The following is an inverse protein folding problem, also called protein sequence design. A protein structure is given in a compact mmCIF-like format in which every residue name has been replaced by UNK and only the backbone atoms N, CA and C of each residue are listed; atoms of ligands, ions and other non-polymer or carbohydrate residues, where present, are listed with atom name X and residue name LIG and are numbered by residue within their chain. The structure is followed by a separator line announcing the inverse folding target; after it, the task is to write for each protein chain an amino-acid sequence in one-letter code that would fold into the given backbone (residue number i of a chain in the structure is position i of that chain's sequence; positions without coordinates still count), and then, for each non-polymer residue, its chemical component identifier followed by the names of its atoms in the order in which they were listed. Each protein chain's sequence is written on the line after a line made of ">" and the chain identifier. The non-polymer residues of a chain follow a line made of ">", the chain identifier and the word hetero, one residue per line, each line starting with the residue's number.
data_IF_335952224343
#
_entry.id   IF_335952224343
#
_cell.length_a   1.000
_cell.length_b   1.000
_cell.length_c   1.000
_cell.angle_alpha   90.00
_cell.angle_beta   90.00
_cell.angle_gamma   90.00
#
_symmetry.space_group_name_H-M   'P 1'
#
loop_
_entity.id
_entity.type
_entity.pdbx_description
1 polymer ?
#
# COMPACT_ATOMS: atom_id res chain seq x y z
N UNK A 1 16.64 -15.95 -0.25
CA UNK A 1 14.82 -15.06 -0.07
C UNK A 1 14.53 -15.54 -1.04
N UNK A 2 13.15 -16.36 -0.95
CA UNK A 2 12.13 -16.75 -1.90
C UNK A 2 11.22 -15.61 -2.43
N UNK A 3 10.28 -15.79 -3.18
CA UNK A 3 9.29 -15.35 -3.12
C UNK A 3 8.13 -15.17 -2.16
N UNK A 4 7.98 -16.31 -1.71
CA UNK A 4 7.78 -16.94 -0.24
C UNK A 4 7.83 -15.81 0.84
N UNK A 5 9.14 -15.25 1.15
CA UNK A 5 9.33 -14.56 2.16
C UNK A 5 8.93 -13.44 1.97
N UNK A 6 9.14 -12.58 0.97
CA UNK A 6 8.64 -11.21 0.39
C UNK A 6 7.02 -11.02 0.12
N UNK A 7 6.40 -11.84 -0.18
CA UNK A 7 5.16 -12.34 0.24
C UNK A 7 4.62 -12.15 1.58
N UNK A 8 5.14 -12.50 2.51
CA UNK A 8 4.49 -12.29 3.75
C UNK A 8 4.88 -11.56 4.19
N UNK A 9 6.51 -10.61 3.85
CA UNK A 9 6.54 -9.44 4.95
C UNK A 9 5.65 -8.26 3.91
N UNK A 10 4.95 -8.44 2.32
CA UNK A 10 4.10 -7.79 1.96
C UNK A 10 2.90 -7.47 2.77
N UNK A 11 2.32 -8.48 2.77
CA UNK A 11 1.47 -8.77 3.88
C UNK A 11 1.52 -8.67 4.76
N UNK A 12 2.68 -8.71 5.96
CA UNK A 12 2.55 -8.15 7.15
C UNK A 12 2.72 -6.81 7.09
N UNK A 13 3.32 -6.06 6.23
CA UNK A 13 3.57 -4.34 5.92
C UNK A 13 1.88 -4.22 5.76
N UNK A 14 1.24 -4.26 4.61
CA UNK A 14 0.37 -3.91 4.44
C UNK A 14 -0.70 -4.10 5.51
N UNK A 15 -0.84 -5.36 6.03
CA UNK A 15 -1.74 -5.19 7.19
C UNK A 15 -1.52 -3.95 8.64
N UNK A 16 -0.32 -3.76 8.58
CA UNK A 16 0.15 -2.85 9.61
C UNK A 16 -0.09 -1.20 8.85
N UNK A 17 -0.10 -1.20 7.38
CA UNK A 17 -0.53 0.07 6.56
C UNK A 17 -1.98 0.49 6.82
N UNK A 18 -3.22 -0.44 7.10
CA UNK A 18 -4.36 -0.81 7.27
C UNK A 18 -4.82 -0.35 8.36
N UNK A 19 -4.35 -0.97 9.41
CA UNK A 19 -4.49 -0.83 10.65
C UNK A 19 -4.05 0.53 11.36
N UNK A 20 -2.84 1.19 10.26
CA UNK A 20 -2.53 2.81 10.90
C UNK A 20 -2.90 3.83 10.38
N UNK A 21 -4.04 3.45 9.32
CA UNK A 21 -5.46 3.87 8.57
C UNK A 21 -6.36 4.17 9.28
N UNK A 22 -6.90 3.39 10.03
CA UNK A 22 -7.97 2.98 10.59
C UNK A 22 -8.13 3.48 12.28
N UNK A 23 -6.45 3.37 12.82
CA UNK A 23 -6.25 3.98 13.55
C UNK A 23 -5.85 5.06 14.15
N UNK A 24 -6.06 6.00 13.00
CA UNK A 24 -5.68 7.40 12.54
C UNK A 24 -7.06 8.50 13.04
N UNK A 25 -7.19 8.59 14.44
CA UNK A 25 -7.87 9.69 15.55
C UNK A 25 -7.47 10.96 14.61
N UNK A 26 -6.82 11.43 14.82
CA UNK A 26 -5.68 12.59 14.01
C UNK A 26 -4.85 12.87 13.25
N UNK A 27 -4.70 13.66 12.28
CA UNK A 27 -3.51 13.77 11.21
C UNK A 27 -2.54 14.56 11.84
N UNK A 28 -1.75 14.17 13.47
CA UNK A 28 -0.82 14.83 14.13
C UNK A 28 0.23 14.85 13.22
N UNK A 29 1.39 15.87 13.50
CA UNK A 29 2.68 15.90 12.87
C UNK A 29 3.52 14.63 13.43
N UNK A 30 4.50 14.02 13.08
CA UNK A 30 5.33 12.81 12.87
C UNK A 30 6.52 13.18 12.45
N UNK A 31 8.27 12.87 13.21
CA UNK A 31 9.24 13.44 12.98
C UNK A 31 10.17 11.99 12.92
N UNK A 32 10.70 11.84 11.84
CA UNK A 32 11.77 10.28 11.17
C UNK A 32 12.65 11.14 10.55
N UNK A 33 13.80 10.12 10.41
CA UNK A 33 14.42 10.45 9.09
C UNK A 33 16.03 10.67 10.10
N UNK A 34 15.86 10.38 11.60
CA UNK A 34 17.38 10.76 12.36
C UNK A 34 18.61 10.19 11.62
N UNK A 35 18.12 8.86 11.07
CA UNK A 35 19.17 7.77 10.98
C UNK A 35 19.73 8.09 9.54
N UNK A 36 19.26 9.21 8.79
CA UNK A 36 19.72 9.35 7.32
C UNK A 36 20.07 10.87 7.69
N UNK A 37 20.24 11.42 8.57
CA UNK A 37 21.20 12.50 9.28
C UNK A 37 20.06 14.02 8.68
N UNK A 38 18.87 13.74 8.32
CA UNK A 38 18.18 14.51 7.99
C UNK A 38 16.42 14.73 9.17
N UNK A 39 16.00 15.19 9.34
CA UNK A 39 14.86 15.26 10.43
C UNK A 39 13.63 16.35 10.15
N UNK A 40 12.74 15.08 9.18
CA UNK A 40 12.09 15.47 7.95
C UNK A 40 10.75 15.01 9.17
N UNK A 41 9.86 16.20 9.27
CA UNK A 41 8.73 16.37 9.76
C UNK A 41 6.98 16.35 8.99
N UNK A 42 6.16 15.49 8.57
CA UNK A 42 5.52 15.23 8.19
C UNK A 42 4.08 14.79 9.00
N UNK A 43 2.69 15.29 7.94
CA UNK A 43 1.71 14.97 8.37
C UNK A 43 1.30 13.39 8.41
N UNK A 44 0.60 12.58 9.28
CA UNK A 44 0.80 11.17 9.62
C UNK A 44 -0.38 11.19 7.72
N UNK A 45 -1.28 11.73 7.30
CA UNK A 45 -1.90 11.54 6.32
C UNK A 45 -0.79 11.25 5.20
N UNK A 46 -0.19 12.19 5.28
CA UNK A 46 1.31 12.14 4.27
C UNK A 46 2.12 10.55 3.86
N UNK A 47 2.06 10.57 5.47
CA UNK A 47 2.66 9.20 5.07
C UNK A 47 1.91 7.75 4.36
N UNK A 48 0.57 7.98 4.97
CA UNK A 48 -0.52 7.14 4.14
C UNK A 48 -0.61 6.99 2.87
N UNK A 49 -0.54 8.42 2.12
CA UNK A 49 -0.47 9.17 0.53
C UNK A 49 0.75 8.41 -0.09
N UNK A 50 1.73 8.62 0.69
CA UNK A 50 3.31 8.38 0.15
C UNK A 50 3.34 6.56 -0.02
N UNK A 51 2.53 6.02 1.04
CA UNK A 51 3.03 4.76 1.24
C UNK A 51 1.75 3.92 -0.14
N UNK A 52 0.77 4.65 -0.34
CA UNK A 52 -0.33 4.16 -1.50
C UNK A 52 0.30 4.46 -3.13
N UNK A 53 0.54 5.63 -2.78
CA UNK A 53 1.49 5.88 -4.00
C UNK A 53 2.64 5.02 -5.08
N UNK A 54 3.70 4.85 -3.54
CA UNK A 54 4.52 4.35 -4.37
C UNK A 54 4.15 2.93 -4.22
N UNK A 55 3.64 2.55 -3.51
CA UNK A 55 3.16 0.81 -3.79
C UNK A 55 2.16 1.00 -5.28
N UNK A 56 1.53 2.05 -5.47
CA UNK A 56 1.10 1.57 -6.89
C UNK A 56 2.22 1.53 -7.61
N UNK A 57 2.80 2.50 -8.07
CA UNK A 57 4.51 2.32 -8.82
C UNK A 57 4.72 1.34 -9.14
N UNK A 58 5.08 1.15 -8.02
CA UNK A 58 5.97 -0.64 -8.00
C UNK A 58 5.20 -1.38 -8.39
N UNK A 59 3.64 -1.74 -8.28
CA UNK A 59 2.72 -2.92 -8.76
C UNK A 59 2.84 -2.68 -10.66
N UNK A 60 2.45 -1.18 -10.74
CA UNK A 60 2.76 -0.88 -12.24
C UNK A 60 4.00 -1.37 -13.00
N UNK A 61 5.23 -1.24 -12.56
CA UNK A 61 5.94 -1.63 -13.22
C UNK A 61 6.18 -3.26 -13.11
N UNK A 62 5.91 -4.11 -12.23
CA UNK A 62 5.54 -5.79 -12.24
C UNK A 62 4.31 -5.85 -13.48
N UNK A 63 2.98 -5.27 -13.26
CA UNK A 63 2.22 -5.31 -14.11
C UNK A 63 2.92 -5.74 -15.62
N UNK A 64 3.48 -4.26 -15.57
CA UNK A 64 4.62 -3.77 -16.77
C UNK A 64 5.62 -5.19 -17.31
N UNK A 65 6.54 -5.72 -16.21
CA UNK A 65 6.90 -6.84 -16.37
C UNK A 65 6.30 -8.56 -16.82
N UNK A 66 5.31 -8.48 -16.31
CA UNK A 66 4.47 -9.42 -16.16
C UNK A 66 3.67 -9.73 -17.46
N UNK A 67 3.33 -8.36 -17.95
CA UNK A 67 2.87 -8.12 -19.60
C UNK A 67 3.45 -8.49 -20.71
N UNK A 68 5.10 -8.23 -20.38
CA UNK A 68 6.16 -8.87 -21.46
C UNK A 68 6.62 -9.84 -21.60
N UNK A 69 6.35 -10.70 -20.17
CA UNK A 69 6.60 -12.06 -20.31
C UNK A 69 5.32 -12.76 -20.80
N UNK A 70 4.07 -12.21 -21.15
CA UNK A 70 3.20 -12.80 -22.10
C UNK A 70 2.03 -13.09 -20.68
N UNK A 71 2.24 -13.06 -19.16
CA UNK A 71 1.46 -12.88 -18.22
C UNK A 71 0.42 -11.89 -18.10
N UNK A 72 -0.95 -12.30 -17.68
CA UNK A 72 -2.00 -11.30 -17.49
C UNK A 72 -1.78 -10.68 -16.20
N UNK A 73 -1.51 -9.25 -15.90
CA UNK A 73 -1.95 -8.52 -14.44
C UNK A 73 -2.72 -8.90 -14.00
N UNK A 74 -3.03 -8.44 -12.48
CA UNK A 74 -4.53 -8.77 -12.21
C UNK A 74 -4.73 -7.37 -11.97
N UNK A 75 -6.35 -6.75 -11.75
CA UNK A 75 -6.72 -5.85 -11.71
C UNK A 75 -5.94 -4.87 -10.12
N UNK A 76 -6.03 -4.17 -10.68
CA UNK A 76 -5.22 -3.01 -9.08
C UNK A 76 -5.48 -2.06 -8.74
N UNK A 77 -7.10 -2.09 -9.13
CA UNK A 77 -8.12 -0.79 -8.56
C UNK A 77 -7.98 -1.31 -7.14
N UNK A 78 -8.88 0.16 -6.84
CA UNK A 78 -9.19 -0.19 -5.29
C UNK A 78 -10.31 -0.96 -4.97
N UNK A 79 -11.30 -0.73 -5.98
CA UNK A 79 -12.38 -1.51 -5.87
C UNK A 79 -12.17 -3.03 -5.80
N UNK A 80 -11.48 -3.64 -6.60
CA UNK A 80 -11.19 -5.13 -6.52
C UNK A 80 -10.54 -5.14 -5.51
N UNK A 81 -9.56 -4.53 -5.12
CA UNK A 81 -9.19 -5.02 -3.46
C UNK A 81 -10.25 -4.66 -2.10
N UNK A 82 -11.12 -3.87 -2.37
CA UNK A 82 -12.42 -3.59 -1.69
C UNK A 82 -13.39 -4.88 -1.38
N UNK A 83 -13.51 -4.97 -2.72
CA UNK A 83 -14.32 -6.15 -2.86
C UNK A 83 -13.82 -7.58 -2.33
N UNK A 84 -12.68 -7.75 -2.67
CA UNK A 84 -11.87 -9.08 -2.12
C UNK A 84 -12.06 -8.95 -0.68
N UNK A 85 -11.83 -8.06 0.18
CA UNK A 85 -11.72 -7.78 1.38
C UNK A 85 -12.86 -7.05 2.11
N UNK A 86 -13.82 -6.89 1.48
CA UNK A 86 -15.50 -6.81 2.32
C UNK A 86 -15.26 -5.53 2.55
N UNK A 87 -14.20 -4.14 2.32
CA UNK A 87 -14.44 -2.99 2.61
C UNK A 87 -15.39 -2.31 1.56
N UNK A 88 -15.89 -3.06 0.25
CA UNK A 88 -16.95 -2.31 -0.35
C UNK A 88 -17.80 -3.36 -0.95
N UNK A 89 -19.36 -3.18 -0.54
CA UNK A 89 -20.53 -3.55 -0.80
C UNK A 89 -21.28 -3.24 -2.05
N UNK A 90 -21.55 -3.95 -2.98
CA UNK A 90 -22.69 -3.54 -3.57
C UNK A 90 -24.45 -4.01 -3.27
N UNK A 91 -25.01 -2.61 -3.14
CA UNK A 91 -26.47 -2.39 -3.21
C UNK A 91 -27.28 -3.83 -4.15
N UNK A 92 -28.10 -3.78 -4.10
CA UNK A 92 -29.20 -4.25 -5.36
C UNK A 92 -29.78 -3.34 -5.29
N UNK A 93 -30.48 -2.54 -6.58
CA UNK A 93 -31.09 -1.56 -6.84
C UNK A 93 -32.78 -2.07 -6.37
#
# INVERSE_FOLDING_TARGET
>A
MGLDVLSERATASSARLVEAAESLETDADVTFGQEYGERIRARKSALLVQALQHATEHREQICATLTHLGIQPPDLSGWAWGEATGAVEELES
#
